data_IF_999757394192
#
_entry.id   IF_999757394192
#
_cell.length_a   1.000
_cell.length_b   1.000
_cell.length_c   1.000
_cell.angle_alpha   90.00
_cell.angle_beta   90.00
_cell.angle_gamma   90.00
#
_symmetry.space_group_name_H-M   'P 1'
#
loop_
_entity.id
_entity.type
_entity.pdbx_description
1 polymer ?
#
# COMPACT_ATOMS: atom_id res chain seq x y z
N UNK A 1 -7.69 9.25 23.83
CA UNK A 1 -6.84 9.40 22.58
C UNK A 1 -7.30 10.77 21.47
N UNK A 2 -8.60 10.52 21.65
CA UNK A 2 -9.39 11.66 20.60
C UNK A 2 -8.92 12.05 19.34
N UNK A 3 -8.98 10.59 18.89
CA UNK A 3 -9.08 10.35 17.29
C UNK A 3 -7.56 11.28 16.47
N UNK A 4 -7.95 11.47 15.07
CA UNK A 4 -6.31 12.23 14.22
C UNK A 4 -6.54 13.32 14.59
N UNK A 5 -5.23 14.24 14.65
CA UNK A 5 -5.05 15.73 15.51
C UNK A 5 -5.18 16.39 14.00
N UNK A 6 -5.94 17.47 13.57
CA UNK A 6 -6.26 18.29 12.84
C UNK A 6 -5.35 19.14 12.63
N UNK A 7 -4.34 18.89 13.55
CA UNK A 7 -2.90 19.97 13.32
C UNK A 7 -2.30 19.28 11.98
N UNK A 8 -2.82 17.71 11.81
CA UNK A 8 -2.20 17.13 10.75
C UNK A 8 -2.76 16.89 9.50
N UNK A 9 -2.60 17.50 8.40
CA UNK A 9 -3.84 18.07 7.24
C UNK A 9 -2.89 16.72 6.02
N UNK A 10 -1.95 16.79 6.42
CA UNK A 10 -1.25 15.42 5.82
C UNK A 10 0.51 15.31 5.99
N UNK A 11 0.53 14.03 6.14
CA UNK A 11 2.03 13.43 6.59
C UNK A 11 1.84 13.29 7.99
N UNK A 12 2.65 12.13 8.62
CA UNK A 12 2.67 12.26 9.97
C UNK A 12 1.34 12.07 11.21
N UNK A 13 0.41 12.14 10.60
CA UNK A 13 -1.58 12.18 11.43
C UNK A 13 -1.36 10.44 11.32
N UNK A 14 -0.71 9.36 11.31
CA UNK A 14 -0.52 8.19 11.34
C UNK A 14 0.37 7.92 12.34
N UNK A 15 1.70 8.74 12.58
CA UNK A 15 2.59 8.26 13.48
C UNK A 15 1.96 9.18 14.81
N UNK A 16 1.55 10.32 14.78
CA UNK A 16 1.30 10.94 15.64
C UNK A 16 -0.20 9.85 16.68
N UNK A 17 -1.05 9.02 16.02
CA UNK A 17 -2.13 8.44 16.33
C UNK A 17 -1.03 7.62 17.12
N UNK A 18 -0.55 6.60 16.55
CA UNK A 18 0.60 5.46 17.19
C UNK A 18 1.75 5.92 18.29
N UNK A 19 1.84 6.60 18.26
CA UNK A 19 3.28 7.42 19.32
C UNK A 19 1.99 7.80 20.97
N UNK A 20 0.67 8.25 20.25
CA UNK A 20 -0.44 8.01 21.29
C UNK A 20 -0.24 6.82 22.07
N UNK A 21 -0.60 6.27 20.99
CA UNK A 21 -0.99 4.60 21.40
C UNK A 21 -0.16 4.27 22.05
N UNK A 22 0.83 4.31 21.94
CA UNK A 22 2.26 3.64 22.81
C UNK A 22 2.11 4.63 24.24
N UNK A 23 2.16 5.81 23.75
CA UNK A 23 2.14 6.30 25.37
C UNK A 23 1.08 6.41 26.40
N UNK A 24 -0.14 5.54 25.70
CA UNK A 24 -1.14 4.98 26.65
C UNK A 24 -1.06 3.59 26.67
N UNK A 25 -0.06 2.98 26.47
CA UNK A 25 -0.14 1.47 26.59
C UNK A 25 -0.77 0.71 26.11
N UNK A 26 -1.42 1.19 25.05
CA UNK A 26 -2.27 0.50 23.98
C UNK A 26 -1.52 -0.47 23.32
N UNK A 27 -2.20 -1.85 23.39
CA UNK A 27 -1.66 -2.81 21.91
C UNK A 27 -1.59 -2.87 20.33
N UNK A 28 -0.62 -2.79 19.69
CA UNK A 28 -1.43 -3.01 17.87
C UNK A 28 -0.54 -4.17 17.86
N UNK A 29 -1.55 -5.06 16.84
CA UNK A 29 -1.83 -6.19 16.30
C UNK A 29 -1.55 -6.16 14.54
N UNK A 30 -0.43 -6.78 14.38
CA UNK A 30 -0.36 -7.36 12.72
C UNK A 30 -0.98 -8.65 12.82
N UNK A 31 -2.03 -8.23 11.13
CA UNK A 31 -2.41 -9.45 10.91
C UNK A 31 -1.58 -9.87 9.94
N UNK A 32 -0.40 -11.06 10.01
CA UNK A 32 0.40 -11.30 9.38
C UNK A 32 -0.31 -12.22 7.50
N UNK A 33 -1.65 -12.65 7.71
CA UNK A 33 -2.34 -12.96 6.35
C UNK A 33 -2.94 -11.65 5.57
N UNK A 34 -3.19 -11.31 6.06
CA UNK A 34 -4.13 -9.44 5.28
C UNK A 34 -3.23 -9.21 4.32
N UNK A 35 -3.60 -9.03 3.03
CA UNK A 35 -3.28 -8.69 1.82
C UNK A 35 -3.71 -7.25 1.82
N UNK A 36 -3.21 -6.22 1.97
CA UNK A 36 -3.76 -4.79 1.34
C UNK A 36 -2.94 -4.82 -0.12
N UNK A 37 -3.41 -4.52 -1.07
CA UNK A 37 -3.14 -3.61 -2.51
C UNK A 37 -2.95 -2.45 -2.44
N UNK A 38 -1.92 -1.44 -2.11
CA UNK A 38 -1.48 0.18 -2.06
C UNK A 38 -1.79 0.06 -3.77
N UNK A 39 -2.90 1.31 -4.09
CA UNK A 39 -3.34 2.03 -5.25
C UNK A 39 -2.59 3.28 -5.22
N UNK A 40 -2.07 4.39 -6.19
CA UNK A 40 -1.86 5.10 -6.43
C UNK A 40 -2.58 6.13 -7.03
N UNK A 41 -3.05 7.09 -6.56
CA UNK A 41 -3.61 8.26 -7.01
C UNK A 41 -3.43 9.48 -7.04
N UNK A 42 -3.59 10.65 -7.98
CA UNK A 42 -2.88 11.87 -7.97
C UNK A 42 -3.93 12.26 -6.74
N UNK A 43 -3.45 13.09 -6.48
CA UNK A 43 -3.96 14.20 -5.07
C UNK A 43 -3.49 15.61 -5.35
N UNK A 44 -3.66 16.49 -5.05
CA UNK A 44 -3.77 18.23 -4.62
C UNK A 44 -1.78 18.26 -4.58
N UNK A 45 -1.28 17.13 -3.91
CA UNK A 45 -0.18 17.13 -3.59
C UNK A 45 0.84 16.45 -4.43
N UNK A 46 0.34 15.61 -5.23
CA UNK A 46 0.66 14.84 -6.27
C UNK A 46 0.79 14.31 -7.35
N UNK A 47 1.05 14.21 -8.61
CA UNK A 47 0.67 14.23 -9.98
C UNK A 47 0.43 12.60 -9.87
N UNK A 48 -0.03 11.81 -11.13
CA UNK A 48 -0.23 10.61 -11.68
C UNK A 48 1.32 9.69 -11.23
N UNK A 49 2.31 10.42 -12.18
CA UNK A 49 3.29 9.84 -12.30
C UNK A 49 4.06 9.94 -10.83
N UNK A 50 3.48 10.01 -9.73
CA UNK A 50 3.60 10.76 -8.74
C UNK A 50 4.91 11.30 -8.23
N UNK A 51 4.87 12.38 -8.75
CA UNK A 51 5.70 13.83 -8.66
C UNK A 51 5.34 14.67 -7.79
N UNK A 52 5.73 15.27 -6.50
CA UNK A 52 5.30 15.66 -6.10
C UNK A 52 5.21 17.05 -6.29
N UNK A 53 3.99 18.11 -6.13
CA UNK A 53 3.50 19.42 -6.55
C UNK A 53 4.05 19.93 -5.50
N UNK A 54 3.59 20.04 -4.51
CA UNK A 54 3.58 21.10 -3.13
C UNK A 54 4.31 19.96 -1.75
N UNK A 55 5.10 20.87 -1.27
CA UNK A 55 6.13 20.17 -0.32
C UNK A 55 5.47 20.60 1.32
N UNK A 56 4.28 21.71 1.13
CA UNK A 56 3.95 22.75 2.69
C UNK A 56 3.35 21.98 3.71
N UNK A 57 2.37 20.55 3.41
CA UNK A 57 1.88 19.92 4.56
C UNK A 57 2.89 18.81 4.92
N UNK A 58 3.65 18.58 4.09
CA UNK A 58 5.06 17.84 4.71
C UNK A 58 5.49 18.74 5.97
N UNK A 59 6.28 19.85 5.44
CA UNK A 59 6.72 20.51 6.28
C UNK A 59 6.12 20.98 7.81
N UNK A 60 4.72 21.31 7.32
CA UNK A 60 4.05 22.13 8.48
C UNK A 60 3.73 20.50 9.58
N UNK A 61 3.57 19.56 9.32
CA UNK A 61 3.05 18.61 9.78
C UNK A 61 4.50 17.89 10.74
N UNK A 62 4.98 17.85 10.23
CA UNK A 62 6.81 17.61 10.79
C UNK A 62 6.86 18.85 12.06
N UNK A 63 6.59 20.09 11.93
CA UNK A 63 7.06 20.93 13.23
C UNK A 63 5.95 20.46 13.77
N UNK A 64 4.89 20.69 13.56
CA UNK A 64 3.76 20.32 14.20
C UNK A 64 4.36 18.71 15.40
N UNK A 65 4.63 17.64 14.36
CA UNK A 65 5.13 16.69 15.39
C UNK A 65 6.26 16.53 16.28
N UNK A 66 7.03 17.43 15.71
CA UNK A 66 8.72 17.89 16.81
C UNK A 66 8.25 18.78 17.90
N UNK A 67 7.53 19.96 17.53
CA UNK A 67 6.69 20.65 18.68
C UNK A 67 6.21 19.70 19.94
N UNK A 68 5.37 18.74 19.59
CA UNK A 68 4.39 17.74 20.28
C UNK A 68 5.61 16.89 21.11
N UNK A 69 6.60 16.18 20.70
CA UNK A 69 7.31 14.92 20.86
C UNK A 69 8.68 15.36 20.70
N UNK A 70 9.47 16.08 20.26
CA UNK A 70 10.49 16.71 20.72
C UNK A 70 11.30 17.56 21.28
N UNK A 71 12.61 17.37 21.77
CA UNK A 71 13.27 18.68 21.99
C UNK A 71 13.13 19.65 21.45
N UNK A 72 13.10 21.43 21.50
CA UNK A 72 13.51 22.11 20.68
C UNK A 72 14.69 22.19 20.00
N UNK A 73 15.72 21.79 20.88
CA UNK A 73 17.70 21.83 20.20
C UNK A 73 17.25 20.54 19.32
N UNK A 74 16.41 19.80 18.83
CA UNK A 74 16.40 18.76 17.96
C UNK A 74 16.08 19.25 16.47
N UNK A 75 14.88 20.24 16.64
CA UNK A 75 13.77 20.65 15.75
C UNK A 75 14.76 21.55 14.54
N UNK A 76 15.83 22.42 14.28
CA UNK A 76 16.55 22.66 13.63
C UNK A 76 17.40 21.59 12.90
N UNK A 77 17.75 20.74 13.46
CA UNK A 77 18.78 19.74 12.74
C UNK A 77 17.49 18.57 11.98
N UNK A 78 16.18 18.69 12.76
CA UNK A 78 15.57 17.38 12.05
C UNK A 78 14.78 18.05 10.80
N UNK A 79 14.56 19.73 10.80
CA UNK A 79 14.02 20.04 9.39
C UNK A 79 14.89 19.96 8.66
N UNK A 80 16.38 20.14 8.94
CA UNK A 80 17.62 20.22 8.05
C UNK A 80 17.84 18.85 6.97
N UNK A 81 17.36 17.74 8.14
CA UNK A 81 17.61 16.34 7.32
C UNK A 81 16.00 16.40 6.41
N UNK A 82 14.89 16.38 7.06
CA UNK A 82 14.11 15.75 6.65
C UNK A 82 13.88 16.88 4.90
N UNK A 83 14.34 18.19 4.72
CA UNK A 83 14.66 18.92 4.11
C UNK A 83 15.53 18.25 2.61
N UNK A 84 16.87 17.79 3.16
CA UNK A 84 17.37 16.79 2.25
C UNK A 84 16.78 15.59 1.96
N UNK A 85 16.56 15.06 2.29
CA UNK A 85 15.51 14.00 1.94
C UNK A 85 14.57 14.36 1.12
N UNK A 86 13.82 15.27 1.21
CA UNK A 86 13.07 15.81 0.13
C UNK A 86 13.36 16.22 -1.10
N UNK A 87 14.80 16.79 -1.02
CA UNK A 87 15.72 17.55 -2.09
C UNK A 87 15.89 16.21 -3.25
N UNK A 88 16.53 15.04 -2.27
CA UNK A 88 16.68 13.70 -2.88
C UNK A 88 15.69 13.42 -3.71
N UNK A 89 14.69 13.27 -3.46
CA UNK A 89 13.50 12.60 -4.00
C UNK A 89 13.34 13.15 -4.91
N UNK A 90 13.16 14.96 -4.93
CA UNK A 90 12.86 15.81 -6.18
C UNK A 90 13.97 15.64 -6.95
N UNK A 91 14.99 15.53 -7.31
CA UNK A 91 16.40 15.48 -7.58
C UNK A 91 16.51 14.20 -8.46
N UNK A 92 15.88 12.98 -7.57
CA UNK A 92 15.89 11.73 -8.30
C UNK A 92 14.45 11.66 -9.32
N UNK A 93 13.66 12.55 -9.39
CA UNK A 93 12.55 13.07 -10.59
C UNK A 93 12.67 13.42 -11.53
N UNK A 94 14.02 14.69 -11.56
CA UNK A 94 14.33 16.11 -12.36
C UNK A 94 15.65 14.76 -13.22
N UNK A 95 16.37 13.59 -12.64
CA UNK A 95 17.36 13.07 -13.54
C UNK A 95 16.38 12.40 -14.07
N UNK A 96 14.79 11.88 -13.57
CA UNK A 96 14.49 10.91 -14.82
C UNK A 96 13.64 11.66 -15.73
N UNK A 97 13.81 13.00 -15.56
CA UNK A 97 13.06 13.93 -17.08
C UNK A 97 11.69 14.50 -16.32
N UNK A 98 11.18 14.11 -15.09
CA UNK A 98 10.20 14.38 -14.84
C UNK A 98 9.58 15.68 -13.47
N UNK A 99 10.82 15.95 -13.53
CA UNK A 99 11.03 17.87 -12.55
C UNK A 99 11.96 18.17 -13.33
N UNK A 100 12.10 19.71 -13.78
CA UNK A 100 13.21 20.71 -13.79
C UNK A 100 13.45 21.02 -12.36
N UNK A 101 14.68 21.93 -13.06
CA UNK A 101 15.32 22.29 -11.96
C UNK A 101 15.05 23.44 -10.88
N UNK A 102 13.96 24.06 -11.52
CA UNK A 102 13.21 25.66 -11.34
C UNK A 102 12.11 24.95 -10.38
N UNK A 103 11.43 23.48 -10.66
CA UNK A 103 10.76 22.62 -9.48
C UNK A 103 11.45 22.25 -7.83
N UNK A 104 12.38 21.46 -8.58
CA UNK A 104 13.35 21.47 -7.14
C UNK A 104 13.37 22.62 -6.21
N UNK A 105 13.65 23.75 -7.03
CA UNK A 105 13.85 25.05 -5.86
C UNK A 105 12.69 25.56 -5.47
N UNK A 106 11.48 25.23 -6.38
CA UNK A 106 9.79 25.79 -5.87
C UNK A 106 9.48 24.41 -4.71
N UNK A 107 9.86 23.38 -4.72
CA UNK A 107 9.24 22.46 -3.89
C UNK A 107 9.78 22.25 -2.46
N UNK A 108 11.42 22.66 -3.03
CA UNK A 108 11.83 23.08 -1.25
C UNK A 108 11.63 24.32 -0.52
N UNK A 109 11.65 25.65 -1.26
CA UNK A 109 10.68 26.53 -0.60
C UNK A 109 9.35 26.19 0.06
N UNK A 110 8.72 25.65 -1.03
CA UNK A 110 7.43 24.86 -0.17
C UNK A 110 7.57 24.44 1.20
N UNK A 111 8.45 23.56 1.22
CA UNK A 111 8.70 22.45 2.43
C UNK A 111 9.18 23.42 3.34
N UNK A 112 9.87 24.67 3.07
CA UNK A 112 10.46 25.60 4.17
C UNK A 112 9.00 26.90 4.70
N UNK A 113 8.30 27.29 3.69
CA UNK A 113 6.64 27.91 3.85
C UNK A 113 6.28 26.89 5.34
N UNK A 114 6.17 25.76 4.52
CA UNK A 114 5.16 24.16 4.91
C UNK A 114 5.99 24.66 6.97
N UNK A 115 7.25 24.48 6.95
CA UNK A 115 7.71 24.20 8.61
C UNK A 115 7.56 25.89 9.35
N UNK A 116 7.10 26.94 8.41
CA UNK A 116 6.54 28.12 9.57
C UNK A 116 5.37 27.94 9.34
N UNK A 117 4.81 27.94 8.66
CA UNK A 117 3.17 27.50 8.56
C UNK A 117 2.81 26.56 10.40
N UNK A 118 3.12 25.33 10.21
CA UNK A 118 2.77 24.32 10.92
C UNK A 118 3.95 24.68 12.56
N UNK A 119 5.27 25.93 12.52
CA UNK A 119 5.36 26.11 13.60
C UNK A 119 4.40 26.58 14.64
N UNK A 120 3.21 27.59 13.84
CA UNK A 120 2.59 28.67 14.30
C UNK A 120 1.28 27.68 14.51
N UNK A 121 0.65 26.94 14.17
CA UNK A 121 -0.49 26.13 14.19
C UNK A 121 -0.64 25.89 15.35
N UNK A 122 -1.80 25.69 16.08
CA UNK A 122 -2.16 25.44 17.16
C UNK A 122 -2.49 23.98 17.96
N UNK A 123 -2.10 23.67 18.51
CA UNK A 123 -1.80 22.36 19.37
C UNK A 123 -2.54 22.22 19.97
N UNK A 124 -3.77 21.84 20.02
CA UNK A 124 -4.87 21.41 21.05
C UNK A 124 -5.20 19.95 21.63
N UNK A 125 -5.51 20.32 22.87
CA UNK A 125 -5.81 18.60 23.74
C UNK A 125 -7.24 18.13 23.04
N UNK A 126 -7.31 16.79 22.27
CA UNK A 126 -8.00 16.10 21.02
C UNK A 126 -8.87 15.79 22.44
N UNK A 127 -10.35 16.10 21.90
CA UNK A 127 -11.58 15.60 23.07
C UNK A 127 -11.27 14.59 22.58
N UNK A 128 -12.21 13.94 24.30
CA UNK A 128 -12.32 12.14 23.89
C UNK A 128 -13.41 11.50 23.34
N UNK A 129 -12.90 10.60 22.40
CA UNK A 129 -14.13 10.27 21.64
C UNK A 129 -14.80 9.57 22.14
N UNK A 130 -16.28 9.27 23.09
CA UNK A 130 -17.23 8.69 23.38
C UNK A 130 -17.27 7.12 23.08
N UNK A 131 -17.43 6.23 23.93
CA UNK A 131 -17.73 5.19 23.68
C UNK A 131 -18.57 4.79 22.25
N UNK A 132 -18.43 4.02 21.73
CA UNK A 132 -19.81 3.96 20.89
C UNK A 132 -21.14 3.10 21.13
N UNK A 133 -22.39 3.52 21.11
CA UNK A 133 -23.29 2.76 21.69
C UNK A 133 -23.16 1.60 21.33
N UNK A 134 -23.24 0.84 20.38
CA UNK A 134 -23.24 -0.37 19.58
C UNK A 134 -21.88 -0.88 19.75
N UNK A 135 -21.79 -2.33 19.77
CA UNK A 135 -20.68 -3.09 19.61
C UNK A 135 -20.19 -3.00 18.11
N UNK A 136 -18.89 -3.76 17.62
CA UNK A 136 -18.72 -4.46 16.27
C UNK A 136 -19.73 -4.87 15.73
N UNK A 137 -19.93 -4.45 14.23
CA UNK A 137 -21.14 -5.72 13.66
C UNK A 137 -20.25 -6.05 12.92
N UNK A 138 -21.07 -7.74 12.95
CA UNK A 138 -20.19 -9.24 12.19
C UNK A 138 -20.07 -8.75 10.55
N UNK A 139 -18.80 -8.68 10.09
CA UNK A 139 -18.68 -8.32 8.71
C UNK A 139 -19.41 -9.76 7.99
N UNK A 140 -20.42 -8.76 7.21
CA UNK A 140 -21.22 -9.61 6.24
C UNK A 140 -20.64 -10.65 5.08
N UNK A 141 -20.58 -12.38 5.49
CA UNK A 141 -20.60 -13.37 4.63
C UNK A 141 -20.73 -12.91 3.12
N UNK A 142 -18.91 -12.11 1.96
CA UNK A 142 -19.27 -12.18 0.65
C UNK A 142 -19.32 -13.07 -0.44
N UNK A 143 -19.15 -14.38 0.50
CA UNK A 143 -18.63 -15.43 -0.98
C UNK A 143 -19.45 -17.00 0.19
N UNK A 144 -19.54 -17.95 -0.73
CA UNK A 144 -19.82 -19.02 -0.42
C UNK A 144 -19.06 -19.75 -0.95
N UNK A 145 -19.35 -21.27 -0.21
CA UNK A 145 -18.23 -22.38 -0.55
C UNK A 145 -17.21 -22.31 -0.56
N UNK A 146 -16.33 -23.06 -0.64
CA UNK A 146 -14.96 -23.29 -1.49
C UNK A 146 -14.43 -22.24 -2.36
N UNK A 147 -13.36 -22.55 -2.21
CA UNK A 147 -12.24 -21.27 -3.00
C UNK A 147 -12.02 -22.33 -4.28
N UNK A 148 -12.53 -21.61 -5.39
CA UNK A 148 -12.37 -22.34 -6.84
C UNK A 148 -11.06 -21.84 -7.34
N UNK A 149 -10.29 -22.67 -8.21
CA UNK A 149 -8.84 -22.64 -8.85
C UNK A 149 -9.47 -22.50 -10.27
N UNK A 150 -9.31 -22.21 -10.99
CA UNK A 150 -8.74 -22.05 -12.58
C UNK A 150 -7.65 -22.00 -13.19
N UNK A 151 -7.34 -22.77 -13.91
CA UNK A 151 -5.91 -22.46 -14.62
C UNK A 151 -5.40 -23.10 -16.06
N UNK A 152 -5.07 -22.56 -16.63
CA UNK A 152 -4.45 -23.00 -17.90
C UNK A 152 -3.69 -22.17 -18.57
N UNK A 153 -3.37 -22.97 -20.44
CA UNK A 153 -2.35 -21.93 -21.03
C UNK A 153 -3.02 -20.75 -21.04
N UNK A 154 -2.17 -19.91 -21.63
CA UNK A 154 -2.20 -18.68 -22.34
C UNK A 154 -3.15 -18.54 -23.64
N UNK A 155 -3.29 -19.44 -24.65
CA UNK A 155 -3.98 -19.55 -25.40
C UNK A 155 -4.96 -19.74 -25.51
N UNK A 156 -5.75 -20.06 -24.02
CA UNK A 156 -7.29 -20.32 -23.89
C UNK A 156 -7.17 -19.00 -22.87
N UNK A 157 -6.61 -17.96 -22.28
CA UNK A 157 -6.93 -17.30 -21.81
C UNK A 157 -7.99 -16.25 -21.08
N UNK A 158 -8.92 -16.25 -22.98
CA UNK A 158 -10.25 -15.56 -22.52
C UNK A 158 -10.95 -16.29 -22.27
N UNK A 159 -11.47 -17.41 -22.31
CA UNK A 159 -12.53 -18.81 -22.16
C UNK A 159 -11.69 -18.48 -20.51
N UNK A 160 -10.73 -18.95 -19.99
CA UNK A 160 -10.77 -19.05 -18.53
C UNK A 160 -10.53 -17.86 -17.60
N UNK A 161 -10.62 -16.24 -18.17
CA UNK A 161 -11.29 -15.57 -17.68
C UNK A 161 -12.49 -15.54 -17.15
N UNK A 162 -13.44 -15.71 -18.79
CA UNK A 162 -14.95 -15.90 -18.74
C UNK A 162 -15.45 -16.77 -17.56
N UNK A 163 -15.20 -18.00 -17.20
CA UNK A 163 -15.12 -19.31 -16.33
C UNK A 163 -14.87 -18.36 -14.97
N UNK A 164 -13.61 -17.59 -14.77
CA UNK A 164 -13.46 -17.49 -13.56
C UNK A 164 -14.24 -15.87 -12.90
N UNK A 165 -14.73 -15.31 -14.01
CA UNK A 165 -15.79 -14.32 -13.75
C UNK A 165 -17.44 -14.57 -13.19
N UNK A 166 -17.63 -15.86 -14.03
CA UNK A 166 -19.04 -16.68 -13.55
C UNK A 166 -18.88 -17.17 -12.24
N UNK A 167 -17.68 -17.62 -11.98
CA UNK A 167 -17.87 -17.85 -10.28
C UNK A 167 -17.57 -17.66 -9.80
N UNK A 168 -17.21 -15.80 -9.69
CA UNK A 168 -17.23 -14.83 -8.68
C UNK A 168 -18.84 -14.35 -8.96
N UNK A 169 -19.34 -14.12 -9.92
CA UNK A 169 -20.88 -14.03 -10.14
C UNK A 169 -21.47 -15.25 -9.39
N UNK A 170 -21.28 -15.93 -9.52
CA UNK A 170 -22.07 -17.51 -8.34
C UNK A 170 -21.89 -17.09 -6.71
N UNK A 171 -21.10 -15.99 -6.50
CA UNK A 171 -20.86 -15.88 -5.20
C UNK A 171 -19.91 -16.56 -4.33
N UNK A 172 -18.26 -17.18 -5.40
CA UNK A 172 -17.76 -18.15 -4.67
C UNK A 172 -16.42 -16.88 -5.35
N UNK A 173 -15.32 -17.48 -4.12
CA UNK A 173 -13.78 -16.93 -4.35
C UNK A 173 -13.00 -17.89 -5.35
N UNK A 174 -12.08 -16.98 -5.84
CA UNK A 174 -11.70 -17.71 -7.62
C UNK A 174 -10.11 -17.27 -7.36
N UNK A 175 -9.66 -18.09 -7.67
CA UNK A 175 -8.20 -17.73 -8.50
C UNK A 175 -7.69 -17.88 -9.66
N UNK A 176 -7.64 -17.42 -10.47
CA UNK A 176 -7.19 -18.01 -11.75
C UNK A 176 -5.62 -17.85 -12.18
N UNK A 177 -5.25 -18.93 -12.58
CA UNK A 177 -3.66 -19.11 -12.85
C UNK A 177 -3.42 -19.41 -14.47
N UNK A 178 -2.58 -18.56 -15.12
CA UNK A 178 -2.88 -18.45 -16.52
C UNK A 178 -1.02 -18.63 -16.73
N UNK A 179 -0.02 -19.23 -17.73
CA UNK A 179 1.13 -19.54 -17.91
C UNK A 179 1.61 -19.70 -19.16
N UNK A 180 2.05 -19.02 -19.88
CA UNK A 180 2.82 -19.10 -21.21
C UNK A 180 4.73 -20.14 -20.97
N UNK A 181 4.12 -20.37 -22.59
CA UNK A 181 5.51 -21.32 -22.12
C UNK A 181 6.99 -20.09 -22.23
N UNK A 182 6.75 -19.36 -21.42
CA UNK A 182 7.88 -18.04 -21.29
C UNK A 182 8.74 -18.02 -20.33
N UNK A 183 10.03 -17.23 -19.84
CA UNK A 183 10.26 -16.95 -18.84
C UNK A 183 10.41 -15.82 -17.99
N UNK A 184 9.13 -15.26 -18.28
CA UNK A 184 8.28 -14.26 -17.84
C UNK A 184 7.94 -13.80 -16.29
N UNK A 185 8.54 -12.95 -15.45
CA UNK A 185 7.79 -13.30 -14.29
C UNK A 185 6.25 -13.23 -13.95
N UNK A 186 6.28 -13.61 -13.08
CA UNK A 186 4.20 -13.86 -12.74
C UNK A 186 4.05 -11.90 -12.30
N UNK A 187 2.89 -11.88 -12.77
CA UNK A 187 2.33 -10.44 -12.52
C UNK A 187 1.00 -11.16 -11.63
N UNK A 188 0.29 -10.87 -10.36
CA UNK A 188 -0.66 -11.06 -9.25
C UNK A 188 -1.60 -9.42 -9.84
N UNK A 189 -2.81 -9.64 -9.77
CA UNK A 189 -3.91 -9.06 -9.33
C UNK A 189 -5.00 -8.97 -9.18
N UNK A 190 -5.78 -8.35 -8.50
CA UNK A 190 -7.01 -8.13 -8.20
C UNK A 190 -7.55 -7.79 -8.88
N UNK A 191 -8.88 -8.35 -9.99
CA UNK A 191 -9.94 -8.11 -11.19
C UNK A 191 -10.71 -6.90 -10.49
N UNK A 192 -11.13 -6.05 -11.07
CA UNK A 192 -12.75 -5.74 -10.79
C UNK A 192 -13.74 -6.27 -10.22
N UNK A 193 -13.63 -7.45 -11.13
CA UNK A 193 -14.80 -8.50 -10.99
C UNK A 193 -14.87 -9.34 -10.01
N UNK A 194 -13.38 -9.03 -9.17
CA UNK A 194 -13.54 -10.25 -7.87
C UNK A 194 -12.13 -11.05 -7.92
N UNK A 195 -11.70 -11.36 -9.23
CA UNK A 195 -10.93 -12.38 -9.69
C UNK A 195 -9.53 -12.13 -9.00
N UNK A 196 -8.96 -13.53 -8.31
CA UNK A 196 -7.06 -13.37 -8.01
C UNK A 196 -6.84 -13.83 -9.23
N UNK A 197 -6.34 -12.99 -10.35
CA UNK A 197 -5.68 -12.91 -11.32
C UNK A 197 -4.08 -13.62 -11.45
N UNK A 198 -3.15 -14.34 -11.36
CA UNK A 198 -2.10 -14.62 -11.59
C UNK A 198 -1.48 -14.77 -13.04
N UNK A 199 -0.72 -14.21 -13.66
CA UNK A 199 -0.36 -14.42 -15.20
C UNK A 199 1.12 -14.40 -15.37
N UNK A 200 2.16 -15.28 -16.05
CA UNK A 200 3.28 -15.13 -15.99
C UNK A 200 4.10 -16.35 -16.93
N UNK A 201 5.28 -17.00 -17.30
CA UNK A 201 5.92 -17.54 -17.52
C UNK A 201 5.44 -19.08 -16.91
N UNK A 202 5.59 -20.41 -17.28
CA UNK A 202 5.73 -21.03 -16.80
C UNK A 202 6.68 -21.57 -15.74
N UNK A 203 8.15 -21.14 -16.58
CA UNK A 203 9.66 -21.43 -16.66
C UNK A 203 9.98 -20.21 -15.91
N UNK A 204 9.04 -18.86 -15.65
CA UNK A 204 9.66 -17.78 -15.10
C UNK A 204 9.29 -17.73 -13.58
N UNK A 205 10.40 -16.77 -13.13
CA UNK A 205 9.81 -16.75 -11.14
C UNK A 205 8.72 -15.86 -10.89
N UNK A 206 8.09 -16.79 -9.59
CA UNK A 206 6.96 -16.26 -9.25
C UNK A 206 6.85 -15.49 -8.22
N UNK A 207 7.87 -15.27 -7.04
CA UNK A 207 8.42 -14.45 -6.23
C UNK A 207 9.78 -13.78 -6.43
N UNK A 208 9.89 -12.38 -6.06
CA UNK A 208 11.06 -11.50 -6.28
C UNK A 208 12.47 -11.91 -6.08
N UNK A 209 12.36 -13.45 -4.96
CA UNK A 209 13.46 -14.05 -4.59
C UNK A 209 14.19 -15.39 -5.35
N UNK A 210 12.88 -15.31 -6.51
CA UNK A 210 12.99 -16.75 -6.88
C UNK A 210 13.97 -17.04 -7.94
N UNK A 211 14.52 -18.11 -8.37
CA UNK A 211 14.84 -18.86 -9.58
C UNK A 211 14.55 -18.03 -10.84
N UNK A 212 15.30 -17.54 -11.40
CA UNK A 212 15.30 -16.77 -13.01
C UNK A 212 14.60 -17.76 -14.08
N UNK A 213 15.19 -18.97 -13.83
CA UNK A 213 14.64 -20.15 -14.76
C UNK A 213 13.89 -21.26 -14.03
N UNK A 214 13.25 -22.10 -14.46
CA UNK A 214 12.55 -23.15 -13.73
C UNK A 214 12.08 -23.95 -14.63
N UNK A 215 12.27 -25.59 -14.45
CA UNK A 215 12.44 -26.72 -15.56
C UNK A 215 11.45 -26.84 -14.47
N UNK A 216 10.23 -26.54 -15.06
CA UNK A 216 8.49 -27.38 -14.09
C UNK A 216 7.60 -27.41 -15.73
N UNK A 217 6.69 -28.31 -15.40
CA UNK A 217 5.71 -28.67 -15.88
C UNK A 217 4.25 -27.85 -15.49
N UNK A 218 3.02 -27.62 -15.72
CA UNK A 218 2.08 -26.98 -15.54
C UNK A 218 1.57 -27.12 -14.25
N UNK A 219 1.20 -28.57 -14.00
CA UNK A 219 0.97 -29.18 -12.81
C UNK A 219 1.79 -28.95 -12.16
N UNK A 220 2.78 -29.16 -11.93
CA UNK A 220 4.10 -28.73 -10.70
C UNK A 220 3.82 -27.69 -10.68
N UNK A 221 3.71 -26.42 -11.58
CA UNK A 221 4.09 -25.17 -11.15
C UNK A 221 2.54 -24.85 -10.60
N UNK A 222 1.60 -25.18 -10.58
CA UNK A 222 0.41 -24.80 -10.12
C UNK A 222 0.42 -25.48 -8.77
N UNK A 223 1.03 -26.72 -8.76
CA UNK A 223 0.93 -27.40 -7.30
C UNK A 223 2.06 -26.31 -6.59
N UNK A 224 2.87 -25.78 -6.74
CA UNK A 224 3.81 -24.65 -6.19
C UNK A 224 2.99 -23.55 -5.57
N UNK A 225 2.68 -22.94 -6.53
CA UNK A 225 1.75 -21.75 -6.16
C UNK A 225 0.71 -21.94 -5.31
N UNK A 226 0.02 -23.01 -5.73
CA UNK A 226 -1.29 -23.39 -4.50
C UNK A 226 -0.72 -23.67 -2.95
N UNK A 227 0.79 -24.23 -3.27
CA UNK A 227 1.24 -24.69 -1.95
C UNK A 227 1.32 -23.22 -1.17
N UNK A 228 2.30 -22.59 -1.80
CA UNK A 228 2.53 -20.84 -1.28
C UNK A 228 1.71 -19.94 -1.11
N UNK A 229 0.26 -20.33 -1.71
CA UNK A 229 -0.20 -19.60 -1.40
C UNK A 229 -1.89 -20.09 -0.10
N UNK A 230 -1.81 -21.16 0.19
CA UNK A 230 -2.76 -22.12 0.46
C UNK A 230 -3.06 -21.13 2.37
N UNK A 231 -1.75 -21.04 2.72
CA UNK A 231 -2.66 -20.27 4.32
C UNK A 231 -3.37 -18.37 3.91
N UNK A 232 -2.90 -18.00 3.26
CA UNK A 232 -3.43 -16.75 2.55
C UNK A 232 -4.99 -16.88 2.07
N UNK A 233 -5.22 -17.83 0.89
CA UNK A 233 -5.85 -18.11 0.50
C UNK A 233 -7.37 -19.14 0.73
N UNK A 234 -6.94 -19.90 1.71
CA UNK A 234 -7.54 -21.07 2.04
C UNK A 234 -8.12 -22.16 1.28
N UNK A 235 -6.64 -22.28 0.26
CA UNK A 235 -7.27 -22.79 -0.72
C UNK A 235 -7.73 -24.55 -0.32
N UNK A 236 -8.85 -25.06 -1.16
CA UNK A 236 -9.03 -26.23 -0.49
C UNK A 236 -7.54 -27.28 -0.51
N UNK A 237 -7.68 -28.44 0.60
CA UNK A 237 -6.47 -29.42 0.55
C UNK A 237 -7.08 -30.36 -0.31
N UNK A 238 -5.87 -30.57 -1.65
CA UNK A 238 -5.65 -31.04 -2.49
C UNK A 238 -6.26 -32.44 -2.13
N UNK A 239 -7.31 -32.77 -2.90
CA UNK A 239 -7.70 -34.43 -3.25
C UNK A 239 -6.34 -34.97 -3.98
#
# INVERSE_FOLDING_TARGET
>A
MGGFDPAYRFYLDETDLNYRMMQEVHRTAIAPLAQVHHGYKASATRRQDRVPTDLTEIGASLAVYLRKFAPNTQHKVTFAKARKEQRVRALRHMMAGLLEPRDVRRLMGSFDKGVEVGSQRAISTLSTIPLARDGFKPLTQRFKGQHVIVEGSWFKRKALRQMAMETVRNGTRTSLFIFSPTLRPHKVRFTKEGVWEQTGGLFGRSVRAGAHVLGVTQKQRVAQELKRLAKLRDFPPKV
#
